data_IF_628327583355
#
_entry.id   IF_628327583355
#
_cell.length_a   1.000
_cell.length_b   1.000
_cell.length_c   1.000
_cell.angle_alpha   90.00
_cell.angle_beta   90.00
_cell.angle_gamma   90.00
#
_symmetry.space_group_name_H-M   'P 1'
#
loop_
_entity.id
_entity.type
_entity.pdbx_description
1 polymer ?
#
# COMPACT_ATOMS: atom_id res chain seq x y z
N UNK A 1 -31.99 40.25 -57.14
CA UNK A 1 -31.48 41.22 -56.02
C UNK A 1 -32.00 40.57 -54.80
N UNK A 2 -30.70 39.64 -54.41
CA UNK A 2 -31.07 39.48 -52.76
C UNK A 2 -30.48 39.87 -52.04
N UNK A 3 -30.86 40.53 -51.06
CA UNK A 3 -30.45 41.35 -49.67
C UNK A 3 -29.79 40.54 -48.61
N UNK A 4 -28.36 40.50 -48.66
CA UNK A 4 -27.53 39.61 -47.45
C UNK A 4 -27.92 40.17 -46.23
N UNK A 5 -28.61 40.13 -45.28
CA UNK A 5 -28.40 40.21 -43.85
C UNK A 5 -27.74 39.74 -43.51
N UNK A 6 -26.04 40.65 -42.82
CA UNK A 6 -25.02 40.75 -41.63
C UNK A 6 -25.22 40.45 -40.38
N UNK A 7 -25.62 40.04 -40.02
CA UNK A 7 -26.34 39.40 -38.39
C UNK A 7 -24.90 39.62 -37.86
N UNK A 8 -25.00 41.21 -36.81
CA UNK A 8 -23.72 41.70 -35.81
C UNK A 8 -23.44 40.59 -34.61
N UNK A 9 -22.70 39.40 -34.47
CA UNK A 9 -22.41 38.69 -33.65
C UNK A 9 -22.24 39.85 -32.50
N UNK A 10 -22.82 40.07 -31.14
CA UNK A 10 -22.49 40.50 -30.16
C UNK A 10 -21.26 39.80 -29.26
N UNK A 11 -19.91 41.02 -29.54
CA UNK A 11 -18.89 40.72 -28.14
C UNK A 11 -18.64 40.61 -27.21
N UNK A 12 -19.73 40.14 -26.48
CA UNK A 12 -20.21 39.90 -25.03
C UNK A 12 -19.71 38.60 -24.38
N UNK A 13 -19.72 37.62 -25.39
CA UNK A 13 -19.59 36.41 -24.70
C UNK A 13 -18.51 35.74 -24.60
N UNK A 14 -17.05 36.43 -25.03
CA UNK A 14 -15.77 35.71 -25.02
C UNK A 14 -15.39 36.45 -23.33
N UNK A 15 -15.82 37.72 -23.09
CA UNK A 15 -14.81 38.38 -22.14
C UNK A 15 -15.63 37.39 -20.71
N UNK A 16 -16.92 36.97 -20.42
CA UNK A 16 -17.52 36.42 -19.50
C UNK A 16 -16.86 35.13 -19.41
N UNK A 17 -16.59 34.09 -20.58
CA UNK A 17 -16.52 32.89 -20.96
C UNK A 17 -14.64 32.77 -20.29
N UNK A 18 -14.07 33.77 -20.55
CA UNK A 18 -12.37 34.13 -19.96
C UNK A 18 -12.76 34.41 -18.62
N UNK A 19 -13.62 34.96 -17.87
CA UNK A 19 -13.44 35.70 -16.81
C UNK A 19 -14.17 34.42 -15.95
N UNK A 20 -14.73 33.63 -16.38
CA UNK A 20 -15.26 32.08 -15.80
C UNK A 20 -13.86 31.04 -15.92
N UNK A 21 -13.06 31.08 -17.10
CA UNK A 21 -12.09 29.87 -16.89
C UNK A 21 -11.14 30.58 -15.62
N UNK A 22 -10.81 32.11 -16.00
CA UNK A 22 -10.26 32.68 -15.19
C UNK A 22 -10.10 32.29 -14.10
N UNK A 23 -11.49 32.18 -13.18
CA UNK A 23 -12.06 32.20 -11.99
C UNK A 23 -12.03 30.53 -11.72
N UNK A 24 -12.55 29.79 -12.35
CA UNK A 24 -12.03 28.37 -12.53
C UNK A 24 -10.36 28.20 -11.73
N UNK A 25 -9.72 28.93 -12.95
CA UNK A 25 -7.98 28.26 -12.92
C UNK A 25 -7.83 29.00 -11.32
N UNK A 26 -8.55 30.00 -10.81
CA UNK A 26 -7.96 30.77 -9.73
C UNK A 26 -8.39 29.62 -8.64
N UNK A 27 -9.53 29.12 -8.23
CA UNK A 27 -10.34 27.62 -7.38
C UNK A 27 -9.43 26.52 -7.68
N UNK A 28 -8.72 26.41 -8.69
CA UNK A 28 -7.75 25.33 -8.83
C UNK A 28 -6.39 25.55 -8.23
N UNK A 29 -6.22 26.81 -7.47
CA UNK A 29 -5.07 26.71 -6.65
C UNK A 29 -5.38 25.69 -5.32
N UNK A 30 -4.70 24.07 -5.80
CA UNK A 30 -4.99 23.69 -4.48
C UNK A 30 -3.85 23.99 -3.23
N UNK A 31 -4.55 24.25 -2.32
CA UNK A 31 -3.64 25.05 -1.05
C UNK A 31 -2.90 23.72 -0.64
N UNK A 32 -1.46 23.96 -1.21
CA UNK A 32 -0.46 23.05 -0.60
C UNK A 32 -0.34 22.83 0.99
N UNK A 33 -0.67 22.26 1.75
CA UNK A 33 -0.64 21.94 3.29
C UNK A 33 1.00 22.28 3.62
N UNK A 34 1.57 23.01 4.40
CA UNK A 34 2.48 23.08 4.86
C UNK A 34 3.53 22.19 5.21
N UNK A 35 4.49 21.69 4.59
CA UNK A 35 5.64 20.42 5.22
C UNK A 35 6.21 20.98 6.99
N UNK A 36 5.78 20.59 7.42
CA UNK A 36 5.96 21.01 9.23
C UNK A 36 6.58 19.92 9.70
N UNK A 37 7.99 19.66 9.36
CA UNK A 37 8.73 19.00 9.91
C UNK A 37 9.68 19.89 11.38
N UNK A 38 10.54 19.09 11.91
CA UNK A 38 11.26 19.53 12.98
C UNK A 38 12.34 18.73 13.11
N UNK A 39 13.54 18.93 12.22
CA UNK A 39 14.36 18.09 12.67
C UNK A 39 14.76 17.70 14.04
N UNK A 40 14.98 18.99 14.67
CA UNK A 40 15.73 19.28 16.22
C UNK A 40 15.13 18.05 16.64
N UNK A 41 13.73 17.21 16.58
CA UNK A 41 13.83 15.96 17.00
C UNK A 41 13.99 14.64 17.04
N UNK A 42 15.06 14.83 16.13
CA UNK A 42 15.33 13.41 15.51
C UNK A 42 17.22 13.58 15.39
N UNK A 43 17.51 12.54 16.30
CA UNK A 43 18.87 12.28 16.25
C UNK A 43 19.51 10.79 15.47
N UNK A 44 19.59 11.44 14.24
CA UNK A 44 20.35 10.12 13.21
C UNK A 44 21.88 10.57 12.32
N UNK A 45 21.99 9.59 12.12
CA UNK A 45 23.36 9.83 10.94
C UNK A 45 22.95 8.56 9.93
N UNK A 46 23.29 9.18 8.66
CA UNK A 46 23.13 8.01 7.68
C UNK A 46 24.56 8.36 7.13
N UNK A 47 25.54 7.23 7.00
CA UNK A 47 26.29 7.01 5.71
C UNK A 47 25.97 5.46 4.71
N UNK A 48 26.62 6.24 3.92
CA UNK A 48 26.67 5.50 2.81
C UNK A 48 28.17 4.38 2.49
N UNK A 49 28.01 2.83 2.25
CA UNK A 49 29.09 2.44 2.08
C UNK A 49 29.81 2.66 0.81
N UNK A 50 30.15 1.48 0.07
CA UNK A 50 31.38 1.97 -1.31
C UNK A 50 29.71 1.26 -2.34
N UNK A 51 29.11 0.28 -1.99
CA UNK A 51 27.83 0.29 -3.28
C UNK A 51 26.87 1.17 -2.71
N UNK A 52 27.07 2.00 -2.20
CA UNK A 52 25.85 3.18 -2.14
C UNK A 52 24.72 2.36 -0.98
N UNK A 53 25.10 1.43 -0.05
CA UNK A 53 24.10 0.85 0.61
C UNK A 53 24.07 1.99 1.64
N UNK A 54 22.95 2.60 2.20
CA UNK A 54 23.17 3.55 3.87
C UNK A 54 22.87 2.95 4.93
N UNK A 55 23.82 2.79 5.73
CA UNK A 55 23.70 2.50 7.41
C UNK A 55 23.44 3.65 7.87
N UNK A 56 22.00 3.35 8.90
CA UNK A 56 21.69 4.50 9.57
C UNK A 56 21.65 3.92 10.86
N UNK A 57 21.95 5.18 11.71
CA UNK A 57 22.04 5.27 12.94
C UNK A 57 21.19 6.07 13.73
N UNK A 58 20.54 5.67 14.87
CA UNK A 58 20.14 6.66 15.79
C UNK A 58 20.08 6.61 17.17
N UNK A 59 19.53 7.74 17.86
CA UNK A 59 19.03 7.44 19.79
C UNK A 59 18.28 6.42 19.30
N UNK A 60 16.92 6.36 18.96
CA UNK A 60 15.81 6.02 18.97
C UNK A 60 15.50 4.74 17.99
N UNK A 61 14.36 3.86 17.85
CA UNK A 61 14.02 3.83 16.76
C UNK A 61 13.33 4.21 15.62
N UNK A 62 12.41 5.71 16.19
CA UNK A 62 11.78 6.65 15.69
C UNK A 62 12.86 7.25 14.84
N UNK A 63 14.04 7.54 15.25
CA UNK A 63 15.34 7.94 14.48
C UNK A 63 15.63 7.37 13.16
N UNK A 64 15.38 6.05 13.69
CA UNK A 64 16.01 5.19 12.24
C UNK A 64 14.69 5.19 11.52
N UNK A 65 13.31 5.18 11.78
CA UNK A 65 12.91 5.29 11.12
C UNK A 65 12.50 6.61 9.78
N UNK A 66 12.48 7.67 10.77
CA UNK A 66 13.43 9.00 9.90
C UNK A 66 14.34 8.66 9.03
N UNK A 67 15.15 8.22 9.04
CA UNK A 67 16.67 7.85 8.36
C UNK A 67 16.02 7.05 7.30
N UNK A 68 15.30 5.89 7.27
CA UNK A 68 14.68 5.26 6.62
C UNK A 68 14.10 6.02 5.13
N UNK A 69 12.94 6.91 5.84
CA UNK A 69 11.99 7.49 5.22
C UNK A 69 12.89 8.90 4.65
N UNK A 70 13.86 9.26 4.91
CA UNK A 70 14.72 10.12 4.26
C UNK A 70 15.74 9.39 2.98
N UNK A 71 16.05 8.32 2.93
CA UNK A 71 16.45 7.31 1.95
C UNK A 71 15.76 7.14 1.18
N UNK A 72 14.61 6.77 1.45
CA UNK A 72 13.63 6.42 0.16
C UNK A 72 13.40 7.46 -0.87
N UNK A 73 13.11 8.42 0.14
CA UNK A 73 12.65 9.84 -1.03
C UNK A 73 13.79 9.85 -1.42
N UNK A 74 15.18 9.69 -0.99
CA UNK A 74 16.14 10.66 -2.04
C UNK A 74 16.78 9.49 -2.82
N UNK A 75 17.07 8.06 -3.12
CA UNK A 75 17.59 7.44 -3.78
C UNK A 75 15.72 6.61 -4.47
N UNK A 76 14.68 6.42 -3.95
CA UNK A 76 12.93 5.69 -4.43
C UNK A 76 12.05 6.75 -4.72
N UNK A 77 12.40 7.93 -4.60
CA UNK A 77 10.90 9.08 -4.56
C UNK A 77 10.16 8.59 -5.78
N UNK A 78 10.29 8.04 -7.27
CA UNK A 78 9.57 7.62 -7.69
C UNK A 78 8.85 6.45 -7.61
N UNK A 79 9.63 5.69 -7.15
CA UNK A 79 8.55 4.54 -6.34
C UNK A 79 7.37 4.78 -5.56
N UNK A 80 8.03 5.97 -4.40
CA UNK A 80 6.56 6.44 -3.74
C UNK A 80 5.93 7.34 -3.95
N UNK A 81 5.68 8.28 -5.34
CA UNK A 81 5.18 8.85 -6.27
C UNK A 81 3.95 7.63 -6.93
N UNK A 82 4.48 6.36 -7.17
CA UNK A 82 3.73 5.56 -7.73
C UNK A 82 3.01 4.69 -6.64
N UNK A 83 3.36 4.63 -5.33
CA UNK A 83 2.34 3.89 -4.30
C UNK A 83 1.73 4.82 -3.26
N UNK A 84 1.43 6.28 -3.21
CA UNK A 84 0.81 6.88 -2.36
C UNK A 84 -0.32 7.19 -3.08
N UNK A 85 -0.56 7.34 -4.73
CA UNK A 85 -2.06 7.24 -4.75
C UNK A 85 -2.91 6.39 -4.70
N UNK A 86 -1.60 5.23 -4.70
CA UNK A 86 -2.73 3.85 -4.27
C UNK A 86 -3.38 3.80 -2.98
N UNK A 87 -2.18 3.86 -2.01
CA UNK A 87 -2.51 4.02 -0.63
C UNK A 87 -4.00 5.15 -0.30
N UNK A 88 -4.01 6.53 -1.13
CA UNK A 88 -4.76 7.22 -1.43
C UNK A 88 -6.28 6.79 -1.45
N UNK A 89 -6.03 5.84 -2.29
CA UNK A 89 -7.17 5.30 -3.16
C UNK A 89 -7.66 6.63 -3.75
N UNK A 90 -6.45 6.64 -4.79
CA UNK A 90 -6.83 8.12 -5.45
C UNK A 90 -5.78 7.56 -7.53
N UNK A 91 -5.62 6.32 -7.34
CA UNK A 91 -5.00 5.56 -8.30
C UNK A 91 -5.70 6.06 -9.74
N UNK A 92 -7.13 5.94 -9.65
CA UNK A 92 -7.58 6.19 -10.62
C UNK A 92 -7.19 7.81 -10.80
N UNK A 93 -6.84 9.01 -10.73
CA UNK A 93 -6.39 10.29 -11.30
C UNK A 93 -4.72 9.95 -11.26
N UNK A 94 -4.05 8.82 -10.83
CA UNK A 94 -3.23 8.92 -11.27
C UNK A 94 -2.65 8.14 -12.48
N UNK A 95 -3.32 6.88 -13.02
CA UNK A 95 -3.19 5.82 -13.85
C UNK A 95 -4.95 5.50 -14.79
N UNK A 96 -5.63 6.19 -14.55
CA UNK A 96 -6.89 6.41 -15.30
C UNK A 96 -8.01 5.27 -14.81
N UNK A 97 -8.31 4.72 -16.00
CA UNK A 97 -9.05 3.61 -15.27
C UNK A 97 -8.70 2.17 -14.45
N UNK A 98 -7.20 2.13 -15.40
CA UNK A 98 -6.72 1.11 -14.81
C UNK A 98 -6.42 1.37 -13.15
N UNK A 99 -5.65 2.09 -13.17
CA UNK A 99 -5.73 2.42 -11.53
C UNK A 99 -7.29 2.84 -10.75
N UNK A 100 -8.38 3.08 -11.32
CA UNK A 100 -9.90 2.72 -10.59
C UNK A 100 -10.35 1.56 -10.51
N UNK A 101 -9.81 0.66 -10.88
CA UNK A 101 -10.13 -0.64 -10.32
C UNK A 101 -9.96 -1.40 -9.05
N UNK A 102 -8.01 -0.99 -8.43
CA UNK A 102 -8.12 -0.99 -7.16
C UNK A 102 -8.27 0.12 -6.27
N UNK A 103 -9.25 1.38 -6.65
CA UNK A 103 -9.81 2.40 -6.06
C UNK A 103 -10.89 1.87 -5.61
N UNK A 104 -11.55 0.94 -6.60
CA UNK A 104 -12.83 0.80 -6.39
C UNK A 104 -12.96 -1.02 -5.39
N UNK A 105 -11.96 -1.21 -5.49
CA UNK A 105 -11.71 -2.68 -4.68
C UNK A 105 -11.27 -2.08 -3.15
N UNK A 106 -10.46 -0.95 -2.82
CA UNK A 106 -10.47 -0.45 -1.64
C UNK A 106 -11.94 0.41 -0.95
N UNK A 107 -12.33 0.91 -1.92
CA UNK A 107 -13.64 1.47 -1.01
C UNK A 107 -14.64 0.38 -1.32
N UNK A 108 -14.60 -0.67 -1.82
CA UNK A 108 -16.09 -1.90 -1.62
C UNK A 108 -15.34 -2.61 -0.58
N UNK A 109 -14.14 -2.48 -0.26
CA UNK A 109 -13.71 -3.37 1.44
C UNK A 109 -13.48 -2.28 2.11
N UNK A 110 -14.21 -1.34 2.25
CA UNK A 110 -14.11 -0.13 2.97
C UNK A 110 -13.36 0.08 3.68
N UNK A 111 -11.78 -0.13 3.19
CA UNK A 111 -10.46 -0.26 3.66
C UNK A 111 -10.21 1.57 4.36
N UNK A 112 -10.41 2.37 3.96
CA UNK A 112 -10.39 3.35 4.15
C UNK A 112 -10.87 3.96 5.54
N UNK A 113 -12.54 3.55 5.76
CA UNK A 113 -13.48 3.64 6.57
C UNK A 113 -13.14 2.72 7.64
N UNK A 114 -12.69 1.77 7.67
CA UNK A 114 -12.34 0.64 8.52
C UNK A 114 -11.04 1.14 9.62
N UNK A 115 -10.19 1.63 8.74
CA UNK A 115 -9.25 1.55 9.22
C UNK A 115 -9.06 2.94 10.33
N UNK A 116 -9.91 3.86 9.93
CA UNK A 116 -10.54 5.37 10.26
C UNK A 116 -11.38 5.28 11.45
N UNK A 117 -11.84 4.00 11.89
CA UNK A 117 -12.64 3.45 13.05
C UNK A 117 -11.90 3.07 13.75
N UNK A 118 -10.98 2.34 13.59
CA UNK A 118 -10.13 1.32 14.49
C UNK A 118 -8.67 1.07 13.76
N UNK A 119 -8.50 1.20 12.86
CA UNK A 119 -6.88 0.93 13.07
C UNK A 119 -5.72 1.35 13.47
N UNK A 120 -5.76 2.94 14.15
CA UNK A 120 -4.34 3.45 14.71
C UNK A 120 -4.96 2.43 16.13
N UNK A 121 -6.07 2.17 16.56
CA UNK A 121 -6.28 1.77 17.89
C UNK A 121 -5.93 0.77 18.35
N UNK A 122 -6.01 0.01 17.42
CA UNK A 122 -5.05 -1.36 16.94
C UNK A 122 -3.56 -1.40 17.36
N UNK A 123 -2.74 -0.52 16.91
CA UNK A 123 -1.48 -0.10 16.91
C UNK A 123 -0.53 0.31 18.48
N UNK A 124 0.15 0.34 18.89
CA UNK A 124 0.99 0.45 19.87
C UNK A 124 1.27 2.05 19.72
N UNK A 125 1.84 2.84 20.54
CA UNK A 125 2.63 4.32 20.16
C UNK A 125 3.82 3.95 19.51
N UNK A 126 4.60 2.89 19.90
CA UNK A 126 5.88 2.51 19.28
C UNK A 126 5.66 2.39 17.90
N UNK A 127 4.67 1.62 16.89
CA UNK A 127 4.99 1.72 15.86
C UNK A 127 3.85 3.07 15.11
N UNK A 128 3.19 3.91 15.72
CA UNK A 128 2.87 4.83 15.67
C UNK A 128 4.03 5.78 15.54
N UNK A 129 5.49 6.02 16.40
CA UNK A 129 6.45 6.25 16.15
C UNK A 129 6.99 6.32 15.11
N UNK A 130 7.33 4.79 14.78
CA UNK A 130 7.81 4.73 13.77
C UNK A 130 7.63 5.41 12.44
N UNK A 131 6.09 5.26 12.02
CA UNK A 131 5.33 5.32 11.04
C UNK A 131 5.78 6.90 11.10
N UNK A 132 5.97 7.91 12.24
CA UNK A 132 5.64 9.25 12.16
C UNK A 132 7.32 9.58 12.05
N UNK A 133 8.09 8.77 12.25
CA UNK A 133 9.74 9.04 11.54
C UNK A 133 9.84 9.09 10.34
N UNK A 134 9.33 8.05 10.06
CA UNK A 134 9.38 7.61 8.48
C UNK A 134 8.60 8.45 7.45
N UNK A 135 7.42 9.22 8.04
CA UNK A 135 6.79 9.93 7.23
C UNK A 135 7.55 11.60 6.97
N UNK A 136 7.84 11.56 8.47
CA UNK A 136 8.68 12.73 8.75
C UNK A 136 10.25 12.81 7.89
N UNK A 137 10.82 12.07 7.91
CA UNK A 137 11.78 11.64 7.24
C UNK A 137 11.69 12.11 5.16
N UNK A 138 10.60 11.71 4.82
CA UNK A 138 9.96 11.46 3.52
C UNK A 138 9.75 13.42 3.17
N UNK A 139 9.11 13.62 4.23
CA UNK A 139 8.57 15.57 3.95
C UNK A 139 9.74 16.57 4.54
N UNK A 140 10.98 15.80 5.23
CA UNK A 140 11.65 16.50 5.31
C UNK A 140 12.73 16.68 3.99
N UNK A 141 12.82 15.53 3.45
CA UNK A 141 13.60 15.23 2.10
C UNK A 141 12.71 16.31 1.00
N UNK A 142 11.78 15.58 1.21
CA UNK A 142 11.04 16.81 0.24
C UNK A 142 10.85 18.45 0.77
N UNK A 143 10.78 19.28 1.79
CA UNK A 143 10.70 20.10 1.85
C UNK A 143 12.18 20.73 1.89
N UNK A 144 13.91 19.72 1.75
CA UNK A 144 14.61 20.20 1.11
C UNK A 144 15.20 20.59 -0.52
N UNK A 145 13.62 19.85 -0.89
CA UNK A 145 14.32 19.35 -2.40
C UNK A 145 13.06 19.74 -3.02
N UNK A 146 12.43 20.70 -2.84
CA UNK A 146 11.03 21.06 -3.30
C UNK A 146 11.03 21.13 -4.68
N UNK A 147 11.95 21.19 -5.94
CA UNK A 147 12.21 21.17 -6.89
C UNK A 147 12.30 19.61 -7.56
N UNK A 148 12.87 19.02 -6.85
CA UNK A 148 12.77 17.29 -7.01
C UNK A 148 11.49 16.61 -6.92
N UNK A 149 10.46 17.51 -6.23
CA UNK A 149 9.13 16.48 -5.67
C UNK A 149 7.58 16.84 -6.31
N UNK A 150 7.04 15.70 -5.87
CA UNK A 150 5.81 16.10 -6.67
C UNK A 150 4.98 16.51 -5.32
N UNK A 151 4.95 17.78 -5.42
CA UNK A 151 4.08 18.61 -4.21
C UNK A 151 2.31 18.07 -3.86
N UNK A 152 2.00 17.41 -4.77
CA UNK A 152 0.29 17.24 -4.46
C UNK A 152 0.33 15.97 -3.56
N UNK A 153 1.73 15.15 -3.74
CA UNK A 153 2.09 13.94 -2.96
C UNK A 153 2.09 14.37 -1.51
N UNK A 154 2.35 15.52 -1.09
CA UNK A 154 3.23 15.96 0.22
C UNK A 154 2.17 17.23 1.16
N UNK A 155 1.98 16.84 2.29
CA UNK A 155 2.48 16.35 2.97
C UNK A 155 2.07 14.58 3.05
N UNK A 156 3.11 13.70 2.94
CA UNK A 156 2.51 12.07 3.28
C UNK A 156 2.08 12.35 4.80
N UNK A 157 1.04 11.50 5.49
CA UNK A 157 0.51 10.92 6.30
C UNK A 157 0.87 9.74 7.01
N UNK A 158 0.88 9.77 8.36
CA UNK A 158 1.02 8.38 8.89
C UNK A 158 0.11 7.49 8.78
N UNK A 159 -1.34 7.93 8.65
CA UNK A 159 -2.21 7.03 7.83
C UNK A 159 -1.99 7.01 6.17
N UNK A 160 -1.58 7.21 5.58
CA UNK A 160 -0.86 6.78 4.46
C UNK A 160 -0.07 5.64 4.09
N UNK A 161 1.02 5.82 4.89
CA UNK A 161 1.88 5.11 4.74
C UNK A 161 1.63 3.80 5.76
N UNK A 162 0.49 3.38 7.20
CA UNK A 162 0.05 2.58 8.00
C UNK A 162 -1.19 1.68 6.95
N UNK A 163 -2.06 2.34 5.88
CA UNK A 163 -2.85 2.11 5.57
C UNK A 163 -2.38 1.22 4.03
N UNK A 164 -1.45 1.59 3.61
CA UNK A 164 -0.51 1.35 3.02
C UNK A 164 0.45 0.20 3.34
N UNK A 165 0.26 -0.11 4.26
CA UNK A 165 0.96 -1.83 4.61
C UNK A 165 0.04 -2.22 4.55
N UNK A 166 -1.27 -2.47 4.90
CA UNK A 166 -2.36 -3.29 4.86
C UNK A 166 -2.99 -3.47 3.45
N UNK A 167 -2.91 -2.45 2.65
CA UNK A 167 -3.24 -2.40 1.15
C UNK A 167 -2.19 -3.21 0.50
N UNK A 168 -1.03 -3.29 0.43
CA UNK A 168 0.15 -4.40 0.28
C UNK A 168 -0.27 -5.36 0.65
N UNK A 169 -0.73 -5.78 2.00
CA UNK A 169 -0.43 -7.16 2.47
C UNK A 169 -1.25 -7.97 1.64
N UNK A 170 -2.73 -7.17 1.37
CA UNK A 170 -4.31 -7.45 1.00
C UNK A 170 -3.54 -8.29 -0.60
N UNK A 171 -2.90 -6.95 -0.96
CA UNK A 171 -1.95 -7.78 -2.50
C UNK A 171 -1.29 -8.59 -2.39
N UNK A 172 -0.21 -8.84 -1.49
CA UNK A 172 0.37 -9.69 -1.89
C UNK A 172 0.15 -11.34 -1.30
N UNK A 173 -1.24 -10.85 -0.27
CA UNK A 173 -1.64 -12.33 0.02
C UNK A 173 -2.57 -12.68 -0.82
N UNK A 174 -2.93 -12.00 -2.19
CA UNK A 174 -3.64 -12.72 -3.36
C UNK A 174 -5.34 -11.81 -3.42
N UNK A 175 -5.19 -11.18 -3.14
CA UNK A 175 -6.64 -10.30 -3.45
C UNK A 175 -7.16 -10.35 -5.14
N UNK A 176 -6.30 -9.96 -5.37
CA UNK A 176 -6.43 -9.63 -7.04
C UNK A 176 -6.44 -10.83 -7.65
N UNK A 177 -5.43 -12.16 -7.74
CA UNK A 177 -5.59 -13.68 -7.92
C UNK A 177 -6.73 -14.23 -7.60
N UNK A 178 -7.53 -14.06 -6.22
CA UNK A 178 -8.64 -14.78 -6.31
C UNK A 178 -9.79 -14.13 -6.97
N UNK A 179 -10.19 -13.02 -7.44
CA UNK A 179 -11.01 -11.42 -8.04
C UNK A 179 -10.94 -12.08 -9.38
N UNK A 180 -9.65 -12.53 -10.28
CA UNK A 180 -9.48 -12.70 -11.36
C UNK A 180 -9.79 -14.37 -11.73
N UNK A 181 -9.51 -15.43 -10.87
CA UNK A 181 -9.86 -16.35 -10.88
C UNK A 181 -11.61 -16.79 -11.17
N UNK A 182 -12.49 -16.28 -10.77
CA UNK A 182 -13.63 -15.53 -11.19
C UNK A 182 -13.90 -15.24 -12.59
N UNK A 183 -13.29 -14.43 -13.50
CA UNK A 183 -13.43 -14.05 -14.66
C UNK A 183 -13.42 -15.15 -15.61
N UNK A 184 -12.48 -16.32 -15.72
CA UNK A 184 -12.38 -17.40 -16.71
C UNK A 184 -11.42 -16.80 -17.33
N UNK A 185 -10.97 -15.38 -17.41
CA UNK A 185 -10.20 -15.25 -17.85
C UNK A 185 -8.55 -15.68 -18.34
N UNK A 186 -8.66 -15.88 -19.97
CA UNK A 186 -7.20 -16.30 -20.30
C UNK A 186 -6.11 -15.85 -19.45
N UNK A 187 -5.23 -16.81 -18.47
CA UNK A 187 -4.00 -16.09 -18.16
C UNK A 187 -3.94 -14.92 -18.20
N UNK A 188 -4.02 -14.12 -17.56
CA UNK A 188 -3.03 -12.59 -17.81
C UNK A 188 -1.89 -13.21 -17.29
N UNK A 189 -0.90 -12.67 -18.10
CA UNK A 189 0.78 -12.96 -18.15
C UNK A 189 0.96 -13.58 -16.46
N UNK A 190 1.08 -14.78 -16.32
CA UNK A 190 1.29 -15.20 -14.36
C UNK A 190 2.88 -14.24 -14.27
N UNK A 191 2.78 -13.03 -13.22
CA UNK A 191 3.80 -12.23 -12.80
C UNK A 191 4.80 -13.48 -12.37
N UNK A 192 5.58 -14.19 -12.55
CA UNK A 192 6.51 -15.18 -11.88
C UNK A 192 6.77 -14.72 -10.27
N UNK A 193 5.28 -15.24 -9.62
CA UNK A 193 5.28 -15.27 -8.13
C UNK A 193 5.83 -16.51 -7.39
N UNK A 194 6.90 -16.38 -6.57
CA UNK A 194 8.14 -17.31 -6.35
C UNK A 194 9.21 -16.35 -5.79
N UNK A 195 9.66 -17.57 -4.88
CA UNK A 195 10.72 -16.80 -4.07
C UNK A 195 11.71 -18.11 -3.72
N UNK A 196 13.00 -17.54 -3.11
CA UNK A 196 13.39 -19.21 -2.87
C UNK A 196 14.57 -18.72 -1.43
N UNK A 197 14.13 -19.70 -0.43
CA UNK A 197 14.92 -19.18 0.70
C UNK A 197 15.79 -20.57 1.32
N UNK A 198 17.54 -20.54 1.36
CA UNK A 198 18.32 -21.36 1.40
C UNK A 198 19.07 -21.34 2.78
N UNK A 199 18.82 -22.11 3.54
CA UNK A 199 19.62 -21.84 5.53
C UNK A 199 20.91 -22.79 4.92
N UNK A 200 22.29 -22.55 5.18
CA UNK A 200 22.97 -23.68 5.46
C UNK A 200 23.45 -23.57 7.20
N UNK A 201 23.25 -24.64 7.87
CA UNK A 201 24.17 -24.97 8.80
C UNK A 201 25.56 -24.48 8.84
N UNK A 202 25.99 -24.18 9.83
CA UNK A 202 28.11 -23.61 9.67
C UNK A 202 28.51 -25.28 9.81
N UNK A 203 28.36 -26.42 10.65
CA UNK A 203 28.43 -27.57 10.55
C UNK A 203 28.67 -27.97 9.08
N UNK A 204 28.30 -27.81 8.53
CA UNK A 204 28.24 -28.11 6.82
C UNK A 204 29.06 -27.21 6.02
N UNK A 205 29.61 -26.16 6.71
CA UNK A 205 30.44 -25.13 5.74
C UNK A 205 31.61 -24.92 6.21
N UNK A 206 32.70 -24.66 5.39
CA UNK A 206 33.90 -24.04 6.01
C UNK A 206 34.09 -22.76 5.49
N UNK A 207 34.68 -22.08 6.72
CA UNK A 207 35.11 -21.77 7.75
C UNK A 207 33.61 -21.84 9.30
N UNK A 208 32.70 -23.16 8.85
CA UNK A 208 31.99 -23.56 10.15
C UNK A 208 30.90 -22.16 10.10
N UNK A 209 30.25 -21.50 8.83
CA UNK A 209 29.73 -20.20 9.34
C UNK A 209 28.08 -20.63 8.31
N UNK A 210 26.91 -19.93 9.24
CA UNK A 210 25.98 -20.47 9.17
C UNK A 210 25.87 -19.14 7.33
N UNK A 211 25.16 -19.79 6.44
CA UNK A 211 24.59 -18.66 5.52
C UNK A 211 23.27 -18.92 5.41
N UNK A 212 22.71 -18.22 5.01
CA UNK A 212 21.09 -17.44 4.37
C UNK A 212 21.15 -16.76 2.82
N UNK A 213 20.49 -17.58 1.98
CA UNK A 213 20.44 -16.75 0.89
C UNK A 213 18.95 -16.57 0.65
N UNK A 214 18.72 -15.25 0.15
CA UNK A 214 17.27 -14.96 -0.18
C UNK A 214 16.86 -14.66 -1.56
N UNK A 215 16.21 -15.51 -2.40
CA UNK A 215 16.23 -15.26 -3.86
C UNK A 215 14.91 -14.64 -3.99
N UNK A 216 14.30 -13.54 -3.61
CA UNK A 216 12.53 -13.10 -4.44
C UNK A 216 12.74 -12.88 -5.91
N UNK A 217 11.35 -13.24 -6.22
CA UNK A 217 10.98 -13.18 -7.58
C UNK A 217 10.66 -11.54 -8.33
N UNK A 218 11.27 -10.81 -7.00
CA UNK A 218 10.32 -9.52 -7.80
C UNK A 218 10.93 -8.48 -8.94
N UNK A 219 10.55 -7.74 -9.17
CA UNK A 219 11.60 -6.95 -9.99
C UNK A 219 12.44 -6.48 -9.01
N UNK A 220 13.11 -5.72 -10.27
CA UNK A 220 14.68 -5.01 -10.14
C UNK A 220 14.40 -3.71 -9.58
N UNK A 221 12.99 -3.25 -10.00
CA UNK A 221 12.79 -1.66 -9.87
C UNK A 221 11.39 -1.50 -9.38
N UNK A 222 10.99 -0.89 -9.32
CA UNK A 222 9.68 0.01 -9.13
C UNK A 222 9.51 -0.38 -7.99
N UNK A 223 7.65 -0.17 -7.49
CA UNK A 223 7.00 -0.03 -6.16
C UNK A 223 7.90 -1.28 -5.20
N UNK A 224 8.17 -2.55 -6.01
CA UNK A 224 8.18 -3.75 -5.07
C UNK A 224 9.51 -4.16 -5.35
N UNK A 225 10.62 -3.03 -6.03
CA UNK A 225 11.95 -3.41 -5.92
C UNK A 225 12.42 -3.44 -4.45
N UNK A 226 13.46 -4.34 -4.18
CA UNK A 226 13.84 -4.52 -3.13
C UNK A 226 15.14 -3.48 -2.91
N UNK A 227 14.84 -2.46 -1.70
CA UNK A 227 15.74 -1.47 -1.50
C UNK A 227 16.74 -1.88 -0.21
N UNK A 228 17.85 -2.02 -0.25
CA UNK A 228 18.95 -2.68 0.53
C UNK A 228 19.20 -1.34 1.54
N UNK A 229 19.57 -1.77 3.30
CA UNK A 229 19.82 -0.65 3.94
C UNK A 229 20.35 -1.80 5.50
N UNK A 230 21.04 -1.02 6.47
CA UNK A 230 21.58 -1.27 7.70
C UNK A 230 21.04 -0.12 8.29
N UNK A 231 20.59 -0.94 9.77
CA UNK A 231 20.00 0.10 10.50
C UNK A 231 20.53 -0.47 11.92
N UNK A 232 20.65 0.71 12.96
CA UNK A 232 21.08 0.49 14.06
C UNK A 232 20.43 1.38 15.14
N UNK A 233 19.90 1.14 16.22
CA UNK A 233 19.31 1.85 17.27
C UNK A 233 19.71 1.70 18.33
N UNK A 234 20.34 2.40 19.48
CA UNK A 234 20.29 2.34 20.93
C UNK A 234 19.73 1.89 21.80
N UNK A 235 18.31 1.90 21.12
CA UNK A 235 17.07 0.97 21.46
C UNK A 235 17.01 -0.32 21.51
N UNK A 236 17.93 -0.86 20.39
CA UNK A 236 18.44 -2.19 20.19
C UNK A 236 17.91 -2.80 18.98
N UNK A 237 17.07 -2.22 17.99
CA UNK A 237 16.65 -2.27 16.85
C UNK A 237 18.26 -2.37 15.81
N UNK A 238 18.40 -3.78 15.53
CA UNK A 238 19.96 -3.97 14.83
C UNK A 238 19.40 -5.05 13.87
N UNK A 239 19.70 -4.71 12.36
CA UNK A 239 19.05 -5.25 11.27
C UNK A 239 19.64 -4.96 9.95
N UNK A 240 19.65 -5.75 8.64
CA UNK A 240 20.24 -5.69 7.81
C UNK A 240 19.92 -6.16 6.71
N UNK A 241 19.27 -5.59 5.82
CA UNK A 241 18.56 -6.41 4.44
C UNK A 241 17.97 -5.63 3.67
N UNK A 242 17.06 -5.89 3.28
CA UNK A 242 15.52 -5.28 1.97
C UNK A 242 14.74 -5.19 2.95
N UNK A 243 13.73 -4.06 2.36
CA UNK A 243 12.46 -3.41 2.61
C UNK A 243 11.98 -3.08 1.07
N UNK A 244 10.82 -2.38 1.04
CA UNK A 244 10.18 -2.55 -0.23
C UNK A 244 10.03 -0.73 0.50
N UNK A 245 10.12 0.18 -0.97
CA UNK A 245 9.60 2.11 -0.53
C UNK A 245 8.41 1.84 -0.23
N UNK A 246 7.94 2.81 0.68
CA UNK A 246 6.63 2.86 1.63
C UNK A 246 6.88 2.02 3.12
N UNK A 247 7.88 0.97 3.20
CA UNK A 247 7.73 0.38 4.53
C UNK A 247 9.18 0.79 5.30
N UNK A 248 9.02 1.26 6.15
CA UNK A 248 10.15 1.31 6.88
C UNK A 248 10.66 -0.04 7.99
N UNK A 249 9.94 -0.96 7.92
CA UNK A 249 10.67 -2.14 8.29
C UNK A 249 11.28 -3.24 7.39
N UNK A 250 12.59 -3.74 7.91
CA UNK A 250 13.58 -4.60 7.18
C UNK A 250 12.54 -6.34 7.24
N UNK A 251 11.98 -6.07 5.55
CA UNK A 251 11.41 -7.36 5.39
C UNK A 251 11.63 -8.61 5.36
N UNK A 252 13.28 -8.89 4.52
CA UNK A 252 13.92 -9.95 4.35
C UNK A 252 15.48 -9.32 4.61
N UNK A 253 16.09 -10.42 6.04
CA UNK A 253 17.38 -10.21 6.17
C UNK A 253 18.05 -11.07 7.25
N UNK A 254 18.65 -10.14 8.12
CA UNK A 254 19.03 -10.46 9.85
C UNK A 254 19.21 -9.16 10.21
N UNK A 255 19.52 -9.95 11.86
CA UNK A 255 19.79 -9.29 13.06
C UNK A 255 21.08 -10.27 13.50
N UNK A 256 21.77 -9.56 14.38
CA UNK A 256 22.50 -9.97 15.42
C UNK A 256 22.14 -11.63 15.58
N UNK A 257 21.49 -11.95 15.64
CA UNK A 257 21.06 -13.75 15.93
C UNK A 257 20.26 -14.47 15.57
N UNK A 258 19.49 -13.77 14.19
CA UNK A 258 18.98 -14.63 13.55
C UNK A 258 19.02 -13.98 11.83
N UNK A 259 18.83 -14.94 10.98
CA UNK A 259 18.34 -14.63 9.78
C UNK A 259 17.03 -14.45 9.47
N UNK A 260 15.95 -13.80 8.52
CA UNK A 260 15.08 -14.36 8.09
C UNK A 260 14.56 -13.68 6.57
N UNK A 261 14.10 -14.90 5.86
CA UNK A 261 13.55 -14.52 4.62
C UNK A 261 12.03 -14.81 4.19
N UNK A 262 11.23 -13.87 4.01
CA UNK A 262 10.17 -14.16 3.05
C UNK A 262 10.13 -15.00 1.62
N UNK A 263 8.89 -15.81 1.38
CA UNK A 263 8.35 -16.36 0.35
C UNK A 263 7.60 -15.73 0.24
N UNK A 264 6.61 -16.61 -0.93
CA UNK A 264 5.27 -16.41 -1.39
C UNK A 264 4.73 -17.32 -0.76
N UNK A 265 3.79 -17.15 0.04
CA UNK A 265 3.07 -17.70 0.81
C UNK A 265 1.43 -17.50 0.21
N UNK A 266 0.85 -18.60 -0.01
CA UNK A 266 -0.55 -18.27 -0.62
C UNK A 266 -1.44 -18.84 0.67
N UNK A 267 -1.75 -18.03 1.79
CA UNK A 267 -2.48 -18.20 2.88
C UNK A 267 -4.21 -18.46 2.03
N UNK A 268 -4.76 -19.46 2.71
CA UNK A 268 -6.49 -19.37 2.34
C UNK A 268 -6.88 -18.38 3.37
N UNK A 269 -7.09 -16.79 2.75
CA UNK A 269 -7.72 -15.64 3.61
C UNK A 269 -8.95 -15.06 3.18
N UNK A 270 -8.90 -15.77 1.98
CA UNK A 270 -10.51 -15.02 1.16
C UNK A 270 -11.09 -16.47 0.65
N UNK A 271 -12.54 -16.25 1.46
CA UNK A 271 -13.92 -16.80 0.71
C UNK A 271 -14.70 -16.15 -0.06
N UNK A 272 -14.89 -16.41 -1.03
CA UNK A 272 -16.13 -16.23 -1.84
C UNK A 272 -16.74 -17.05 -2.22
N UNK A 273 -18.38 -15.98 -1.76
CA UNK A 273 -19.55 -17.35 -2.32
C UNK A 273 -20.35 -16.19 -3.23
N UNK A 274 -20.75 -17.15 -4.14
CA UNK A 274 -21.37 -16.91 -5.02
C UNK A 274 -22.70 -17.18 -4.94
N UNK A 275 -23.44 -15.76 -4.99
CA UNK A 275 -24.96 -15.36 -4.23
C UNK A 275 -26.27 -16.30 -5.51
N UNK A 276 -27.21 -16.77 -5.12
CA UNK A 276 -28.31 -16.91 -5.61
C UNK A 276 -29.45 -15.74 -5.82
N UNK A 277 -30.03 -15.15 -7.03
CA UNK A 277 -30.20 -13.67 -6.87
C UNK A 277 -31.43 -14.01 -7.04
N UNK A 278 -32.62 -13.13 -6.33
CA UNK A 278 -33.93 -13.15 -6.32
C UNK A 278 -34.36 -13.44 -8.17
N UNK A 279 -35.04 -13.89 -8.86
CA UNK A 279 -35.41 -13.81 -10.20
C UNK A 279 -36.70 -12.78 -10.80
N UNK A 280 -37.34 -12.15 -9.60
CA UNK A 280 -38.26 -11.39 -9.19
C UNK A 280 -37.54 -10.27 -9.14
N UNK A 281 -36.67 -9.94 -8.46
CA UNK A 281 -35.95 -8.92 -7.69
C UNK A 281 -34.38 -8.81 -7.60
N UNK A 282 -33.88 -8.10 -8.84
CA UNK A 282 -32.36 -8.86 -8.47
C UNK A 282 -31.42 -7.83 -7.53
N UNK A 283 -32.00 -6.86 -6.55
CA UNK A 283 -31.73 -6.46 -5.51
C UNK A 283 -32.05 -7.07 -4.36
N UNK A 284 -32.26 -8.83 -4.50
CA UNK A 284 -32.02 -9.47 -3.27
C UNK A 284 -31.20 -11.08 -3.40
N UNK A 285 -30.80 -11.50 -2.70
CA UNK A 285 -29.95 -12.91 -2.30
C UNK A 285 -30.34 -13.64 -1.13
N UNK A 286 -30.40 -14.84 -1.76
CA UNK A 286 -30.37 -15.94 -0.84
C UNK A 286 -29.98 -16.35 0.06
N UNK A 287 -30.14 -16.66 1.55
CA UNK A 287 -29.94 -16.64 2.64
C UNK A 287 -30.69 -17.63 3.57
N UNK A 288 -30.58 -19.68 3.06
CA UNK A 288 -30.91 -20.15 3.75
C UNK A 288 -32.38 -20.47 2.55
N UNK A 289 -33.76 -20.01 3.67
CA UNK A 289 -34.88 -20.57 2.53
C UNK A 289 -35.64 -19.33 2.65
N UNK A 290 -34.84 -18.36 2.79
CA UNK A 290 -35.40 -16.34 2.67
C UNK A 290 -34.73 -15.65 1.38
N UNK A 291 -35.59 -14.91 1.16
CA UNK A 291 -34.80 -13.59 0.63
C UNK A 291 -34.08 -12.08 1.12
N UNK A 292 -33.11 -12.28 1.44
CA UNK A 292 -32.78 -10.55 1.80
C UNK A 292 -32.17 -9.56 0.97
N UNK A 293 -32.58 -7.72 1.36
CA UNK A 293 -32.28 -7.14 0.48
C UNK A 293 -30.03 -6.61 0.73
N UNK A 294 -30.32 -6.71 -0.54
CA UNK A 294 -28.63 -6.52 -0.74
C UNK A 294 -28.73 -4.56 -0.06
N UNK A 295 -27.62 -4.33 0.92
CA UNK A 295 -27.13 -2.90 1.61
C UNK A 295 -26.90 -2.00 0.63
N UNK A 296 -27.36 -1.44 0.01
CA UNK A 296 -26.89 -0.80 -1.12
C UNK A 296 -26.50 0.56 -0.97
N UNK A 297 -24.61 1.39 -1.15
CA UNK A 297 -24.39 2.64 -0.80
C UNK A 297 -23.90 3.36 -2.16
N UNK A 298 -24.00 4.42 -1.67
CA UNK A 298 -23.90 5.56 -3.10
C UNK A 298 -22.48 6.15 -3.05
N UNK A 299 -21.23 5.48 -3.84
CA UNK A 299 -20.18 7.02 -3.26
C UNK A 299 -19.50 7.10 -5.26
N UNK A 300 -18.11 7.70 -5.60
CA UNK A 300 -17.74 7.89 -6.90
C UNK A 300 -16.27 7.83 -6.55
N UNK A 301 -16.09 7.09 -7.99
CA UNK A 301 -14.57 7.01 -8.54
C UNK A 301 -13.92 8.21 -9.00
N UNK A 302 -12.93 8.71 -8.28
CA UNK A 302 -12.08 10.02 -9.64
C UNK A 302 -11.11 8.94 -10.31
N UNK A 303 -11.62 9.71 -11.73
CA UNK A 303 -10.81 9.07 -12.56
C UNK A 303 -10.63 9.91 -13.43
N UNK A 304 -9.22 10.11 -13.84
CA UNK A 304 -8.44 10.84 -14.76
C UNK A 304 -8.56 10.17 -16.30
N UNK A 305 -9.37 10.81 -17.28
CA UNK A 305 -9.47 10.93 -18.57
C UNK A 305 -8.14 11.37 -19.29
N UNK A 306 -8.16 10.60 -20.80
CA UNK A 306 -6.55 11.21 -21.20
C UNK A 306 -5.57 12.38 -20.89
N UNK A 307 -5.22 11.78 -19.55
CA UNK A 307 -4.26 12.88 -18.92
C UNK A 307 -4.78 14.35 -18.69
N UNK A 308 -5.85 15.03 -18.63
CA UNK A 308 -6.26 16.32 -18.94
C UNK A 308 -7.45 16.35 -17.71
N UNK A 309 -8.36 15.84 -17.76
CA UNK A 309 -10.05 15.61 -17.16
C UNK A 309 -10.04 14.65 -15.98
N UNK A 310 -10.26 15.16 -15.13
CA UNK A 310 -10.86 14.23 -13.62
C UNK A 310 -12.02 14.10 -13.92
N UNK A 311 -12.96 13.26 -13.92
CA UNK A 311 -14.44 12.99 -13.62
C UNK A 311 -14.64 12.09 -12.60
N UNK A 312 -15.95 12.57 -11.83
CA UNK A 312 -16.58 11.21 -10.76
C UNK A 312 -18.02 10.85 -11.40
N UNK A 313 -17.13 9.13 -10.96
CA UNK A 313 -17.72 7.84 -11.64
C UNK A 313 -18.33 7.21 -10.77
N UNK A 314 -19.94 8.20 -10.28
CA UNK A 314 -20.83 7.64 -9.44
C UNK A 314 -21.10 5.94 -9.53
N UNK A 315 -20.80 5.14 -8.87
CA UNK A 315 -20.91 4.14 -8.16
C UNK A 315 -21.90 3.11 -6.87
N UNK A 316 -22.46 1.76 -7.51
CA UNK A 316 -23.38 1.45 -6.39
C UNK A 316 -22.13 0.14 -5.92
N UNK A 317 -22.15 0.51 -4.69
CA UNK A 317 -21.75 -0.54 -4.07
C UNK A 317 -22.42 -1.22 -2.70
N UNK A 318 -22.84 -2.56 -3.02
CA UNK A 318 -23.39 -4.10 -2.33
C UNK A 318 -22.61 -4.85 -1.48
N UNK A 319 -23.29 -4.82 -0.62
CA UNK A 319 -23.61 -5.57 0.79
C UNK A 319 -23.97 -6.60 0.62
N UNK A 320 -23.64 -7.88 1.43
CA UNK A 320 -24.77 -9.12 1.86
C UNK A 320 -23.97 -9.30 3.40
N UNK A 321 -25.09 -10.09 4.07
CA UNK A 321 -24.24 -11.03 5.26
C UNK A 321 -23.33 -11.13 5.13
N UNK A 322 -22.43 -11.54 3.69
CA UNK A 322 -21.34 -12.51 3.25
C UNK A 322 -20.06 -11.82 2.89
N UNK A 323 -20.66 -11.01 3.36
CA UNK A 323 -19.30 -9.47 2.68
C UNK A 323 -20.27 -8.34 1.47
N UNK A 324 -19.34 -7.85 0.75
CA UNK A 324 -18.88 -6.91 0.28
C UNK A 324 -18.80 -7.38 -1.07
N UNK A 325 -20.32 -7.28 -2.16
CA UNK A 325 -20.22 -7.86 -3.39
C UNK A 325 -19.53 -7.41 -4.52
N UNK A 326 -19.35 -8.08 -5.52
CA UNK A 326 -18.81 -8.14 -6.79
C UNK A 326 -19.96 -8.49 -7.98
N UNK A 327 -19.81 -7.88 -9.28
CA UNK A 327 -20.63 -8.61 -9.89
C UNK A 327 -19.93 -8.43 -11.33
N UNK A 328 -19.54 -9.91 -11.87
CA UNK A 328 -18.65 -10.93 -13.45
C UNK A 328 -19.38 -11.19 -13.94
N UNK A 329 -19.57 -11.25 -15.25
CA UNK A 329 -20.43 -11.42 -16.20
C UNK A 329 -21.74 -11.89 -15.53
N UNK A 330 -22.33 -11.15 -15.28
CA UNK A 330 -23.87 -10.82 -14.52
C UNK A 330 -23.91 -11.73 -13.29
N UNK A 331 -23.12 -12.62 -12.71
CA UNK A 331 -23.21 -13.26 -11.17
C UNK A 331 -22.55 -12.43 -10.12
N UNK A 332 -23.30 -12.62 -9.04
CA UNK A 332 -22.83 -11.91 -8.29
C UNK A 332 -22.12 -12.56 -7.17
N UNK A 333 -21.38 -12.25 -6.72
CA UNK A 333 -19.93 -12.64 -5.50
C UNK A 333 -19.68 -12.05 -4.29
N UNK A 334 -19.91 -12.84 -2.95
CA UNK A 334 -20.06 -11.86 -1.83
C UNK A 334 -18.26 -11.76 -1.70
N UNK A 335 -17.23 -11.20 -0.75
CA UNK A 335 -16.07 -11.51 -0.77
C UNK A 335 -16.03 -11.56 0.89
N UNK A 336 -15.74 -12.43 1.27
CA UNK A 336 -15.19 -12.41 3.09
C UNK A 336 -13.48 -12.69 3.27
N UNK A 337 -12.65 -11.92 3.85
CA UNK A 337 -11.88 -12.03 4.40
C UNK A 337 -11.30 -11.74 5.82
N UNK A 338 -10.45 -12.85 6.49
CA UNK A 338 -10.20 -13.17 7.45
C UNK A 338 -8.92 -11.92 8.35
N UNK A 339 -8.53 -11.21 7.53
CA UNK A 339 -7.78 -9.63 8.07
C UNK A 339 -9.01 -8.53 7.94
N UNK A 340 -10.21 -9.45 7.99
CA UNK A 340 -11.08 -7.87 7.85
C UNK A 340 -11.07 -7.15 9.31
N UNK A 341 -11.19 -6.02 9.38
CA UNK A 341 -10.70 -5.19 10.60
C UNK A 341 -9.36 -5.38 10.96
N UNK A 342 -8.70 -5.68 10.92
CA UNK A 342 -7.25 -5.67 11.68
C UNK A 342 -5.96 -5.07 10.76
N UNK A 343 -5.62 -4.70 11.35
CA UNK A 343 -4.08 -3.92 11.05
C UNK A 343 -3.00 -3.59 11.56
N UNK A 344 -2.85 -4.80 12.19
CA UNK A 344 -1.63 -5.61 13.35
C UNK A 344 -0.41 -5.89 12.59
N UNK A 345 -0.41 -6.06 11.18
CA UNK A 345 0.63 -6.64 9.89
C UNK A 345 2.27 -5.75 10.31
N UNK A 346 1.81 -4.63 10.55
CA UNK A 346 2.93 -3.40 10.75
C UNK A 346 3.51 -4.06 12.27
N UNK A 347 3.05 -4.37 13.01
CA UNK A 347 3.37 -4.34 14.46
C UNK A 347 3.94 -6.01 13.94
N UNK A 348 3.40 -6.93 13.34
CA UNK A 348 3.99 -7.73 13.22
C UNK A 348 5.40 -8.66 12.52
N UNK A 349 5.82 -7.57 11.71
CA UNK A 349 7.31 -7.13 11.15
C UNK A 349 8.21 -6.76 11.87
N UNK A 350 7.74 -5.83 12.70
CA UNK A 350 8.31 -4.62 13.60
C UNK A 350 8.64 -6.25 14.68
N UNK A 351 7.98 -6.87 15.46
CA UNK A 351 8.53 -8.03 16.46
C UNK A 351 9.33 -9.20 15.52
N UNK A 352 9.29 -9.28 14.52
CA UNK A 352 9.96 -10.40 14.03
C UNK A 352 11.69 -9.58 13.62
N UNK A 353 11.48 -8.27 13.49
CA UNK A 353 12.79 -7.64 13.19
C UNK A 353 13.26 -7.44 14.90
N UNK A 354 12.60 -7.66 15.74
CA UNK A 354 13.79 -7.45 16.93
C UNK A 354 13.69 -9.34 17.69
N UNK A 355 13.44 -10.22 17.14
CA UNK A 355 13.26 -11.32 17.69
C UNK A 355 15.37 -11.82 17.93
N UNK A 356 15.47 -12.40 19.12
CA UNK A 356 16.78 -12.64 19.68
C UNK A 356 16.64 -14.25 19.38
N UNK A 357 15.97 -14.65 18.43
CA UNK A 357 16.12 -16.51 18.54
C UNK A 357 15.10 -16.85 17.81
N UNK A 358 14.86 -18.03 17.47
CA UNK A 358 14.07 -19.10 16.34
C UNK A 358 13.18 -18.73 17.12
N UNK A 359 13.16 -19.32 18.43
CA UNK A 359 11.90 -19.54 19.22
C UNK A 359 10.87 -18.58 19.40
N UNK A 360 11.34 -17.73 19.68
CA UNK A 360 10.55 -15.85 19.63
C UNK A 360 10.47 -15.87 18.40
N UNK A 361 10.82 -15.79 17.10
CA UNK A 361 10.40 -15.70 15.93
C UNK A 361 9.21 -16.32 15.52
N UNK A 362 9.55 -17.49 15.97
CA UNK A 362 8.14 -18.40 15.61
C UNK A 362 6.86 -18.40 16.43
N UNK A 363 7.19 -18.20 17.80
CA UNK A 363 5.70 -17.58 18.84
C UNK A 363 5.63 -16.47 17.87
N UNK A 364 6.21 -15.40 17.45
CA UNK A 364 5.72 -13.84 17.25
C UNK A 364 5.18 -14.42 15.52
N UNK A 365 5.54 -15.02 14.67
CA UNK A 365 4.72 -15.83 13.33
C UNK A 365 3.52 -16.22 13.54
N UNK A 366 3.47 -16.90 14.65
CA UNK A 366 2.39 -17.49 14.64
C UNK A 366 1.06 -16.67 15.43
N UNK A 367 1.64 -15.89 16.87
CA UNK A 367 0.66 -14.91 17.18
C UNK A 367 0.45 -14.02 15.64
N UNK A 368 0.46 -13.99 14.71
CA UNK A 368 0.14 -12.99 13.65
C UNK A 368 -0.11 -14.09 11.99
N UNK A 369 -1.47 -14.45 12.60
CA UNK A 369 -2.17 -15.95 11.78
C UNK A 369 -1.59 -15.64 9.94
N UNK A 370 -1.51 -13.69 9.49
CA UNK A 370 -1.24 -14.01 8.65
C UNK A 370 -0.05 -14.02 7.91
N UNK A 371 0.65 -14.08 8.75
CA UNK A 371 2.59 -14.10 8.74
C UNK A 371 2.84 -16.21 9.01
N UNK A 372 2.63 -16.75 8.02
CA UNK A 372 2.47 -18.36 8.64
C UNK A 372 4.21 -18.60 8.05
N UNK A 373 5.12 -18.94 9.47
CA UNK A 373 6.31 -19.90 8.95
C UNK A 373 5.94 -21.40 8.66
N UNK A 374 6.46 -21.53 7.25
CA UNK A 374 6.72 -22.55 7.14
C UNK A 374 8.17 -23.73 7.55
N UNK A 375 8.06 -24.02 8.26
CA UNK A 375 9.10 -24.82 8.69
C UNK A 375 9.55 -26.63 7.89
N UNK A 376 10.73 -26.41 7.34
CA UNK A 376 11.44 -27.49 6.83
C UNK A 376 12.02 -28.37 8.03
N UNK A 377 11.32 -29.01 8.41
CA UNK A 377 11.83 -30.12 9.77
C UNK A 377 13.27 -30.49 8.82
N UNK A 378 14.25 -30.55 9.12
CA UNK A 378 15.74 -31.07 8.33
C UNK A 378 15.89 -32.22 9.18
N UNK A 379 15.26 -33.35 9.12
CA UNK A 379 16.23 -34.49 9.31
C UNK A 379 17.42 -34.74 8.71
#
# INVERSE_FOLDING_TARGET
MYRIYIVSFYKKPIAHFMIILCMVVFQSCAQFQPINVDINNYSYEINRDFWGVPHIKGATNKDIAFGIGYVHAEDAYEDLVQLMPLYKGENGIKNGIDGATTDYLIRLLKIHEKYDENGLAQLPSEIIDLAKGYVDGINYFAKQNPAKVNRKMHPVSIRDVLLGSHIQHLLFAGLFREIESLNNFEKSAEVPTGSNAIAVNGKKTIPNSSYLMINSHQPLSGPVGWYELNVSSDEGWQAHGGNFPGSFLINVGFNKNIGWGATVNRPDIFDIYKLEINPNNTNQYKVDDSWKDFVTEKDSLRIRLLNILTINVKRDFQYSDFGPVIEIEGNKFAISHSTDNYFGETLGWFELNLSSSVNEFKEKTVSYTHLRAHETTCH
#
